data_IF_368081921682
#
_entry.id   IF_368081921682
#
_cell.length_a   1.000
_cell.length_b   1.000
_cell.length_c   1.000
_cell.angle_alpha   90.00
_cell.angle_beta   90.00
_cell.angle_gamma   90.00
#
_symmetry.space_group_name_H-M   'P 1'
#
loop_
_entity.id
_entity.type
_entity.pdbx_description
1 polymer ?
#
# COMPACT_ATOMS: atom_id res chain seq x y z
N UNK A 1 20.95 6.47 -18.88
CA UNK A 1 20.33 5.90 -19.18
C UNK A 1 20.95 4.50 -18.75
N UNK A 2 20.21 3.99 -17.53
CA UNK A 2 20.28 2.68 -16.51
C UNK A 2 20.27 1.74 -17.74
N UNK A 3 21.33 0.78 -17.48
CA UNK A 3 21.45 -0.22 -18.25
C UNK A 3 20.75 -1.68 -17.80
N UNK A 4 19.69 -2.37 -18.71
CA UNK A 4 18.96 -3.13 -17.81
C UNK A 4 20.08 -4.65 -17.49
N UNK A 5 19.54 -4.82 -16.44
CA UNK A 5 19.84 -5.86 -15.39
C UNK A 5 18.98 -6.23 -14.53
N UNK A 6 19.44 -7.59 -13.62
CA UNK A 6 18.57 -8.50 -13.18
C UNK A 6 18.02 -7.66 -11.71
N UNK A 7 18.92 -6.86 -11.41
CA UNK A 7 18.69 -6.11 -10.36
C UNK A 7 18.47 -4.93 -10.17
N UNK A 8 18.23 -3.95 -11.20
CA UNK A 8 17.34 -3.12 -11.79
C UNK A 8 15.83 -3.10 -11.42
N UNK A 9 15.48 -4.14 -12.41
CA UNK A 9 14.41 -5.19 -12.71
C UNK A 9 13.77 -5.58 -10.94
N UNK A 10 14.55 -6.03 -10.16
CA UNK A 10 13.98 -6.54 -8.98
C UNK A 10 13.78 -5.21 -7.93
N UNK A 11 14.64 -4.05 -8.24
CA UNK A 11 14.57 -2.89 -7.86
C UNK A 11 13.25 -2.72 -7.82
N UNK A 12 13.49 -2.45 -9.24
CA UNK A 12 11.79 -1.91 -9.32
C UNK A 12 10.25 -2.68 -9.24
N UNK A 13 10.64 -3.83 -9.20
CA UNK A 13 9.30 -4.67 -8.18
C UNK A 13 9.11 -4.49 -7.07
N UNK A 14 9.99 -4.10 -5.68
CA UNK A 14 10.15 -3.95 -4.82
C UNK A 14 9.21 -2.56 -4.54
N UNK A 15 9.83 -1.30 -5.61
CA UNK A 15 9.58 0.21 -5.58
C UNK A 15 7.64 0.01 -6.17
N UNK A 16 7.29 -0.87 -6.49
CA UNK A 16 5.78 -1.22 -7.21
C UNK A 16 5.05 -1.38 -6.41
N UNK A 17 5.23 -2.30 -5.70
CA UNK A 17 4.97 -3.44 -4.53
C UNK A 17 5.11 -2.11 -3.47
N UNK A 18 5.80 -1.80 -2.87
CA UNK A 18 5.60 -0.88 -1.85
C UNK A 18 4.55 0.52 -2.22
N UNK A 19 4.85 0.80 -3.37
CA UNK A 19 3.86 1.70 -4.14
C UNK A 19 1.95 1.97 -3.73
N UNK A 20 2.34 0.14 -4.15
CA UNK A 20 1.01 -0.33 -3.88
C UNK A 20 0.05 -0.48 -2.68
N UNK A 21 0.94 -0.79 -1.66
CA UNK A 21 0.78 -0.95 -0.16
C UNK A 21 0.40 0.53 0.67
N UNK A 22 0.91 1.51 -0.35
CA UNK A 22 1.43 2.29 0.19
C UNK A 22 -0.11 3.70 -0.35
N UNK A 23 -0.33 2.98 -1.36
CA UNK A 23 -1.26 4.22 -1.88
C UNK A 23 -2.76 3.01 -1.52
N UNK A 24 -2.77 2.20 -1.34
CA UNK A 24 -3.86 1.05 -0.32
C UNK A 24 -4.26 1.85 0.86
N UNK A 25 -2.95 2.22 1.53
CA UNK A 25 -3.17 3.03 2.92
C UNK A 25 -3.75 4.04 3.05
N UNK A 26 -3.34 4.49 1.73
CA UNK A 26 -3.75 6.27 1.56
C UNK A 26 -5.36 6.07 1.87
N UNK A 27 -5.79 5.41 0.50
CA UNK A 27 -6.96 5.15 0.28
C UNK A 27 -7.99 4.65 1.00
N UNK A 28 -7.59 3.68 2.27
CA UNK A 28 -8.36 3.25 3.22
C UNK A 28 -8.90 4.52 4.37
N UNK A 29 -10.14 4.57 4.82
CA UNK A 29 -10.53 5.74 5.83
C UNK A 29 -11.52 4.88 6.55
N UNK A 30 -10.81 3.55 7.45
CA UNK A 30 -11.26 2.89 8.36
C UNK A 30 -9.81 2.34 9.05
N UNK A 31 -10.05 1.70 9.80
CA UNK A 31 -9.20 1.19 10.97
C UNK A 31 -9.78 -0.29 11.44
N UNK A 32 -9.25 -1.75 10.31
CA UNK A 32 -9.42 -3.00 10.44
C UNK A 32 -8.43 -3.55 10.42
N UNK A 33 -8.70 -5.08 11.55
CA UNK A 33 -7.34 -5.91 11.67
C UNK A 33 -5.87 -4.90 12.38
N UNK A 34 -5.00 -5.70 11.51
CA UNK A 34 -3.73 -4.40 11.36
C UNK A 34 -3.39 -3.59 11.20
N UNK A 35 -4.76 -2.93 10.24
CA UNK A 35 -4.12 -1.65 9.43
C UNK A 35 -5.06 -0.60 10.23
N UNK A 36 -4.22 0.50 11.12
CA UNK A 36 -4.62 1.12 12.17
C UNK A 36 -4.46 2.80 11.32
N UNK A 37 -5.73 3.75 11.46
CA UNK A 37 -5.73 5.01 10.85
C UNK A 37 -6.43 5.76 12.18
N UNK A 38 -5.41 6.99 12.72
CA UNK A 38 -5.32 7.91 13.47
C UNK A 38 -7.11 8.44 13.09
N UNK A 39 -6.91 8.95 12.14
CA UNK A 39 -7.72 9.75 11.71
C UNK A 39 -9.36 9.13 11.49
N UNK A 40 -9.50 8.15 11.46
CA UNK A 40 -10.20 7.21 11.25
C UNK A 40 -9.94 5.69 12.06
N UNK A 41 -10.72 5.73 13.11
CA UNK A 41 -10.40 5.21 14.41
C UNK A 41 -10.87 3.58 14.51
N UNK A 42 -12.34 3.55 13.58
CA UNK A 42 -13.28 2.85 13.53
C UNK A 42 -13.73 1.92 12.46
N UNK A 43 -13.90 0.71 12.13
CA UNK A 43 -14.70 -0.10 11.26
C UNK A 43 -15.59 0.69 10.17
N UNK A 44 -15.30 0.55 9.28
CA UNK A 44 -16.32 1.05 8.54
C UNK A 44 -17.38 0.33 8.20
N UNK A 45 -18.79 0.35 8.68
CA UNK A 45 -19.76 -0.44 8.46
C UNK A 45 -20.39 -0.66 7.38
N UNK A 46 -20.11 0.06 5.82
CA UNK A 46 -20.60 0.03 5.11
C UNK A 46 -19.75 -0.96 4.01
N UNK A 47 -18.18 -0.44 4.14
CA UNK A 47 -17.15 -1.28 3.71
C UNK A 47 -17.49 -3.08 3.61
N UNK A 48 -17.81 -3.22 1.95
CA UNK A 48 -17.94 -4.76 1.75
C UNK A 48 -16.26 -5.32 1.58
N UNK A 49 -15.19 -4.41 2.09
CA UNK A 49 -14.22 -5.65 2.20
C UNK A 49 -14.44 -6.22 3.11
#
# INVERSE_FOLDING_TARGET
RSVVSREICELRNIIKVGYMVIKQAMARKESRGLHYTIDYPDKDPDSTL
#
